data_IF_040667636618
#
_entry.id   IF_040667636618
#
_cell.length_a   1.000
_cell.length_b   1.000
_cell.length_c   1.000
_cell.angle_alpha   90.00
_cell.angle_beta   90.00
_cell.angle_gamma   90.00
#
_symmetry.space_group_name_H-M   'P 1'
#
loop_
_entity.id
_entity.type
_entity.pdbx_description
1 polymer ?
#
# COMPACT_ATOMS: atom_id res chain seq x y z
N UNK A 1 14.06 26.38 -9.52
CA UNK A 1 12.94 26.48 -10.72
C UNK A 1 13.24 25.57 -11.31
N UNK A 2 14.29 24.90 -12.07
CA UNK A 2 14.04 23.94 -13.09
C UNK A 2 14.39 22.56 -12.55
N UNK A 3 14.56 22.19 -11.51
CA UNK A 3 14.42 20.92 -10.40
C UNK A 3 12.72 20.80 -10.31
N UNK A 4 12.18 21.74 -9.86
CA UNK A 4 10.69 21.29 -9.69
C UNK A 4 10.18 21.62 -10.95
N UNK A 5 10.47 21.53 -12.19
CA UNK A 5 9.37 21.26 -13.81
C UNK A 5 10.09 20.47 -14.35
N UNK A 6 11.49 19.52 -13.98
CA UNK A 6 11.63 18.12 -14.86
C UNK A 6 11.80 17.25 -14.13
N UNK A 7 11.78 17.32 -12.94
CA UNK A 7 12.12 15.91 -12.18
C UNK A 7 11.61 16.01 -10.57
N UNK A 8 10.25 16.20 -9.98
CA UNK A 8 10.13 16.03 -8.66
C UNK A 8 10.39 15.22 -8.00
N UNK A 9 10.26 13.57 -8.32
CA UNK A 9 10.44 12.37 -7.78
C UNK A 9 12.31 12.18 -7.70
N UNK A 10 12.49 12.92 -8.76
CA UNK A 10 14.29 12.06 -8.85
C UNK A 10 15.13 13.30 -7.37
N UNK A 11 14.41 14.60 -7.21
CA UNK A 11 14.95 14.66 -6.14
C UNK A 11 14.33 15.52 -5.17
N UNK A 12 13.25 14.57 -4.69
CA UNK A 12 12.33 13.97 -3.18
C UNK A 12 13.33 13.85 -2.60
N UNK A 13 13.79 12.92 -2.68
CA UNK A 13 15.00 12.47 -1.46
C UNK A 13 16.64 12.04 -2.44
N UNK A 14 17.44 13.07 -2.13
CA UNK A 14 18.61 12.76 -2.52
C UNK A 14 19.64 11.95 -1.25
N UNK A 15 19.61 10.57 -1.92
CA UNK A 15 20.24 9.54 -0.83
C UNK A 15 21.44 9.48 -1.05
N UNK A 16 21.90 9.41 -2.26
CA UNK A 16 23.50 9.44 -2.87
C UNK A 16 24.00 10.76 -3.70
N UNK A 17 25.31 11.73 -3.38
CA UNK A 17 26.15 12.29 -4.10
C UNK A 17 26.88 11.59 -4.62
N UNK A 18 26.79 10.90 -5.98
CA UNK A 18 28.19 9.82 -6.52
C UNK A 18 29.22 10.85 -6.21
N UNK A 19 30.37 10.03 -5.48
CA UNK A 19 31.76 10.95 -6.11
C UNK A 19 32.08 10.72 -7.49
N UNK A 20 33.16 11.21 -8.44
CA UNK A 20 32.97 11.14 -9.61
C UNK A 20 33.65 9.97 -10.09
N UNK A 21 34.11 9.01 -8.70
CA UNK A 21 35.02 8.05 -9.40
C UNK A 21 33.75 6.62 -9.43
N UNK A 22 33.92 6.03 -10.65
CA UNK A 22 32.72 4.75 -10.59
C UNK A 22 33.84 3.74 -10.05
N UNK A 23 33.37 3.20 -9.30
CA UNK A 23 33.18 1.71 -8.71
C UNK A 23 32.18 0.75 -8.33
N UNK A 24 31.19 0.73 -9.65
CA UNK A 24 29.85 0.15 -8.86
C UNK A 24 30.28 -1.23 -8.81
N UNK A 25 30.34 -1.89 -7.56
CA UNK A 25 30.20 -3.57 -7.55
C UNK A 25 28.99 -3.63 -8.08
N UNK A 26 29.13 -4.81 -9.08
CA UNK A 26 27.83 -5.39 -9.50
C UNK A 26 26.67 -5.96 -8.76
N UNK A 27 25.48 -5.03 -8.67
CA UNK A 27 24.33 -5.31 -8.03
C UNK A 27 24.41 -7.28 -8.12
N UNK A 28 24.14 -7.89 -6.81
CA UNK A 28 23.18 -8.96 -7.19
C UNK A 28 21.88 -8.86 -8.00
N UNK A 29 21.05 -9.85 -8.71
CA UNK A 29 20.24 -9.75 -8.68
C UNK A 29 19.24 -9.79 -7.40
N UNK A 30 17.99 -9.23 -7.35
CA UNK A 30 17.75 -8.92 -5.94
C UNK A 30 16.66 -9.54 -6.89
N UNK A 31 15.71 -10.78 -6.40
CA UNK A 31 14.16 -11.27 -6.53
C UNK A 31 13.46 -9.89 -6.54
N UNK A 32 12.33 -9.77 -7.18
CA UNK A 32 10.97 -8.79 -6.61
C UNK A 32 10.67 -8.64 -5.42
N UNK A 33 10.61 -7.34 -5.30
CA UNK A 33 10.25 -6.85 -4.05
C UNK A 33 8.42 -7.21 -3.73
N UNK A 34 8.27 -6.99 -2.84
CA UNK A 34 7.03 -7.28 -2.24
C UNK A 34 5.64 -5.83 -3.35
N UNK A 35 6.39 -4.92 -2.66
CA UNK A 35 5.40 -3.85 -3.70
C UNK A 35 5.34 -4.36 -5.02
N UNK A 36 6.39 -4.76 -5.71
CA UNK A 36 6.12 -5.21 -7.07
C UNK A 36 5.37 -6.35 -7.52
N UNK A 37 5.16 -7.08 -6.29
CA UNK A 37 4.65 -8.49 -6.33
C UNK A 37 2.47 -8.01 -6.19
N UNK A 38 2.85 -6.63 -5.06
CA UNK A 38 1.32 -6.18 -4.99
C UNK A 38 0.97 -5.37 -6.21
N UNK A 39 1.82 -4.66 -6.96
CA UNK A 39 1.26 -3.80 -8.20
C UNK A 39 0.84 -4.66 -9.21
N UNK A 40 1.39 -6.09 -9.58
CA UNK A 40 1.35 -6.84 -10.39
C UNK A 40 -0.36 -6.91 -10.33
N UNK A 41 -0.15 -7.96 -9.17
CA UNK A 41 -1.69 -8.30 -8.31
C UNK A 41 -2.61 -7.67 -8.62
N UNK A 42 -2.79 -6.08 -7.96
CA UNK A 42 -3.47 -5.31 -8.16
C UNK A 42 -4.03 -4.64 -9.57
N UNK A 43 -2.64 -4.83 -10.54
CA UNK A 43 -3.58 -4.85 -12.07
C UNK A 43 -3.73 -5.67 -12.67
N UNK A 44 -3.45 -7.37 -12.51
CA UNK A 44 -4.61 -8.34 -12.45
C UNK A 44 -5.89 -8.62 -11.89
N UNK A 45 -6.19 -8.00 -10.72
CA UNK A 45 -7.40 -8.23 -10.43
C UNK A 45 -8.11 -7.18 -10.71
N UNK A 46 -7.52 -6.39 -11.42
CA UNK A 46 -8.37 -5.29 -11.70
C UNK A 46 -8.96 -5.70 -12.74
N UNK A 47 -8.26 -6.51 -14.40
CA UNK A 47 -8.76 -6.77 -15.16
C UNK A 47 -9.85 -7.82 -14.97
N UNK A 48 -9.89 -8.58 -14.07
CA UNK A 48 -11.08 -9.69 -13.91
C UNK A 48 -12.06 -9.14 -12.94
N UNK A 49 -11.91 -7.96 -11.93
CA UNK A 49 -13.20 -7.64 -11.23
C UNK A 49 -13.38 -6.04 -11.42
N UNK A 50 -14.34 -5.22 -12.17
CA UNK A 50 -14.25 -3.98 -12.43
C UNK A 50 -14.43 -2.98 -11.30
N UNK A 51 -15.13 -3.67 -9.91
CA UNK A 51 -15.17 -3.00 -8.42
C UNK A 51 -13.90 -2.33 -8.04
N UNK A 52 -13.12 -2.63 -8.51
CA UNK A 52 -11.66 -3.04 -7.86
C UNK A 52 -10.69 -1.63 -8.15
N UNK A 53 -10.84 -0.80 -7.16
CA UNK A 53 -10.49 0.25 -6.58
C UNK A 53 -9.32 0.75 -5.63
N UNK A 54 -8.13 1.37 -6.52
CA UNK A 54 -6.75 1.58 -5.70
C UNK A 54 -6.84 2.98 -5.37
N UNK A 55 -6.49 2.91 -3.80
CA UNK A 55 -6.49 4.05 -2.88
C UNK A 55 -4.53 4.11 -2.33
N UNK A 56 -4.48 5.36 -2.59
CA UNK A 56 -2.97 5.81 -1.66
C UNK A 56 -2.94 6.84 -1.34
N UNK A 57 -2.44 7.33 -0.19
CA UNK A 57 -2.03 8.80 0.75
C UNK A 57 -0.63 8.77 0.10
N UNK A 58 -0.50 9.57 -1.21
CA UNK A 58 0.86 10.27 -1.35
C UNK A 58 1.67 8.59 -2.00
N UNK A 59 1.56 7.64 -1.82
CA UNK A 59 2.46 6.54 -1.79
C UNK A 59 2.64 5.39 -3.62
N UNK A 60 2.19 6.47 -4.25
CA UNK A 60 2.31 5.90 -5.57
C UNK A 60 3.02 5.35 -6.66
N UNK A 61 4.74 5.48 -6.27
CA UNK A 61 5.45 4.79 -6.54
C UNK A 61 6.13 3.65 -5.49
N UNK A 62 6.19 4.50 -4.58
CA UNK A 62 6.81 3.62 -3.25
C UNK A 62 5.79 2.29 -2.95
N UNK A 63 4.55 2.05 -3.46
CA UNK A 63 3.44 0.71 -3.34
C UNK A 63 3.44 0.54 -4.54
N UNK A 64 4.16 0.71 -5.64
CA UNK A 64 4.41 -0.02 -7.05
C UNK A 64 2.85 0.25 -7.89
N UNK A 65 2.03 1.25 -7.51
CA UNK A 65 0.88 1.65 -8.47
C UNK A 65 1.20 2.65 -9.20
N UNK A 66 2.70 2.32 -9.74
CA UNK A 66 2.43 3.81 -11.37
C UNK A 66 1.78 2.76 -12.44
N UNK A 67 1.96 1.73 -12.62
CA UNK A 67 1.31 0.87 -13.79
C UNK A 67 -0.47 0.93 -13.37
N UNK A 68 -0.93 0.68 -12.22
CA UNK A 68 -2.22 0.43 -12.10
C UNK A 68 -2.88 2.22 -12.40
N UNK A 69 -2.26 3.17 -12.04
CA UNK A 69 -2.93 4.71 -12.40
C UNK A 69 -2.57 4.80 -13.75
N UNK A 70 -1.98 4.43 -14.53
CA UNK A 70 -2.00 3.74 -16.02
C UNK A 70 -2.73 3.30 -16.62
N UNK A 71 -2.99 2.16 -16.17
CA UNK A 71 -4.06 1.34 -16.86
C UNK A 71 -5.81 1.86 -16.37
N UNK A 72 -5.85 2.01 -15.20
CA UNK A 72 -7.39 2.10 -14.72
C UNK A 72 -6.99 3.07 -13.75
N UNK A 73 -7.15 4.55 -14.96
CA UNK A 73 -7.08 6.04 -13.94
C UNK A 73 -8.46 6.05 -13.57
N UNK A 74 -9.18 5.43 -13.88
CA UNK A 74 -10.59 6.09 -13.39
C UNK A 74 -10.79 5.17 -11.86
N UNK A 75 -9.94 4.12 -11.36
CA UNK A 75 -10.34 3.31 -10.54
C UNK A 75 -8.99 3.77 -9.28
N UNK A 76 -7.99 4.71 -9.63
CA UNK A 76 -6.86 5.20 -8.91
C UNK A 76 -7.59 6.57 -8.46
N UNK A 77 -6.80 6.65 -6.94
CA UNK A 77 -7.46 7.88 -6.19
C UNK A 77 -6.19 7.78 -5.41
N UNK A 78 -5.46 8.99 -5.49
CA UNK A 78 -4.16 9.59 -4.81
C UNK A 78 -4.82 10.42 -3.94
N UNK A 79 -5.08 10.44 -2.79
CA UNK A 79 -5.53 11.33 -1.53
C UNK A 79 -4.43 12.20 -0.82
N UNK A 80 -3.63 12.37 -1.18
CA UNK A 80 -2.53 13.76 -1.14
C UNK A 80 -2.29 12.79 0.71
N UNK A 81 -1.45 13.28 1.17
CA UNK A 81 -1.49 13.11 3.00
C UNK A 81 -2.23 12.83 3.60
N UNK A 82 -3.41 12.45 3.01
CA UNK A 82 -4.14 12.67 3.92
C UNK A 82 -4.82 11.00 4.34
N UNK A 83 -3.91 10.43 5.17
CA UNK A 83 -4.03 9.04 5.26
C UNK A 83 -5.39 8.78 6.28
N UNK A 84 -6.39 9.43 6.80
CA UNK A 84 -7.54 9.35 7.04
C UNK A 84 -8.54 9.39 6.17
N UNK A 85 -8.66 10.42 5.51
CA UNK A 85 -9.45 10.22 4.11
C UNK A 85 -9.17 9.16 3.40
N UNK A 86 -8.02 8.39 2.92
CA UNK A 86 -7.82 7.58 2.56
C UNK A 86 -8.72 6.56 2.89
N UNK A 87 -8.84 6.38 4.70
CA UNK A 87 -9.57 5.01 5.13
C UNK A 87 -11.13 5.19 4.63
N UNK A 88 -11.64 6.75 5.42
CA UNK A 88 -12.76 7.24 4.90
C UNK A 88 -13.71 7.08 3.87
N UNK A 89 -12.64 7.29 2.46
CA UNK A 89 -13.18 7.20 1.71
C UNK A 89 -13.44 5.76 1.05
N UNK A 90 -12.43 5.12 1.31
CA UNK A 90 -12.36 3.33 0.85
C UNK A 90 -13.68 2.50 1.58
N UNK A 91 -14.43 3.44 2.75
CA UNK A 91 -15.53 3.07 3.54
C UNK A 91 -16.50 3.43 2.57
N UNK A 92 -16.90 4.77 2.38
CA UNK A 92 -17.71 5.21 1.29
C UNK A 92 -17.95 4.27 -0.07
N UNK A 93 -16.89 4.13 -0.85
CA UNK A 93 -16.63 3.44 -1.75
C UNK A 93 -17.21 1.94 -1.64
N UNK A 94 -16.89 1.15 -0.33
CA UNK A 94 -17.26 0.07 -0.20
C UNK A 94 -18.68 -0.11 0.19
N UNK A 95 -19.21 0.78 0.99
CA UNK A 95 -21.11 1.10 1.02
C UNK A 95 -21.73 0.85 -0.21
N UNK A 96 -21.17 1.28 -1.30
CA UNK A 96 -21.66 1.21 -2.75
C UNK A 96 -21.26 0.31 -3.79
N UNK A 97 -20.32 -0.79 -3.10
CA UNK A 97 -20.31 -2.22 -3.71
C UNK A 97 -18.96 -2.12 -4.09
N UNK A 98 -18.43 -1.05 -4.43
CA UNK A 98 -16.70 -1.16 -4.67
C UNK A 98 -16.22 -1.94 -3.94
N UNK A 99 -15.23 -2.56 -4.51
CA UNK A 99 -13.95 -3.51 -3.56
C UNK A 99 -12.72 -2.74 -3.82
N UNK A 100 -12.68 -1.49 -2.65
CA UNK A 100 -11.40 -0.84 -2.51
C UNK A 100 -10.46 -1.41 -1.83
N UNK A 101 -9.26 -1.02 -2.48
CA UNK A 101 -7.61 -1.73 -1.77
C UNK A 101 -6.78 -0.17 -1.31
N UNK A 102 -6.72 0.02 -0.06
CA UNK A 102 -5.72 0.72 0.10
C UNK A 102 -4.41 0.64 0.47
N UNK A 103 -3.25 0.94 0.05
CA UNK A 103 -2.06 0.60 -0.24
C UNK A 103 -1.42 2.09 0.65
N UNK A 104 -0.85 1.66 2.06
CA UNK A 104 -0.62 2.28 2.57
C UNK A 104 0.68 1.78 3.33
N UNK A 105 1.70 2.55 3.58
CA UNK A 105 2.37 1.89 4.96
C UNK A 105 2.37 1.72 5.97
N UNK A 106 2.61 0.70 7.09
CA UNK A 106 2.35 0.29 8.17
C UNK A 106 2.83 1.43 9.27
N UNK A 107 3.45 2.54 9.04
CA UNK A 107 3.98 3.57 10.08
C UNK A 107 2.84 4.45 9.57
N UNK A 108 2.26 4.79 8.23
CA UNK A 108 1.14 5.49 8.26
C UNK A 108 0.29 5.17 8.37
N UNK A 109 -0.58 3.85 8.50
CA UNK A 109 -2.01 3.53 8.88
C UNK A 109 -2.55 3.93 10.27
N UNK A 110 -1.50 4.09 10.85
CA UNK A 110 -1.38 4.80 12.39
C UNK A 110 -1.81 6.20 12.71
N UNK A 111 -2.06 7.12 11.70
CA UNK A 111 -3.27 8.29 11.56
C UNK A 111 -4.34 7.81 11.06
N UNK A 112 -4.84 6.64 10.39
CA UNK A 112 -6.16 6.52 9.80
C UNK A 112 -6.61 5.25 10.87
N UNK A 113 -6.10 4.97 12.05
CA UNK A 113 -6.86 4.20 13.51
C UNK A 113 -8.12 3.84 13.69
N UNK A 114 -8.36 5.23 13.95
CA UNK A 114 -9.70 5.61 14.20
C UNK A 114 -10.28 4.94 12.83
N UNK A 115 -10.45 5.95 11.91
CA UNK A 115 -11.36 5.55 10.69
C UNK A 115 -11.17 4.07 10.32
N UNK A 116 -10.62 2.93 10.76
CA UNK A 116 -10.51 2.00 10.21
C UNK A 116 -11.12 0.82 11.02
N UNK A 117 -11.64 1.83 12.36
CA UNK A 117 -11.99 1.18 13.16
C UNK A 117 -13.89 1.44 13.37
N UNK A 118 -14.29 2.99 13.10
CA UNK A 118 -14.85 3.24 13.21
C UNK A 118 -16.14 3.30 11.82
N UNK A 119 -15.01 3.85 10.20
CA UNK A 119 -15.96 4.14 9.51
C UNK A 119 -15.65 2.23 8.72
N UNK A 120 -14.53 1.67 8.88
CA UNK A 120 -14.71 0.36 8.42
C UNK A 120 -15.21 -0.86 9.40
N UNK A 121 -14.59 -1.34 9.83
CA UNK A 121 -14.46 -2.07 10.82
C UNK A 121 -15.77 -2.52 11.89
N UNK A 122 -16.32 -1.80 12.02
CA UNK A 122 -17.71 -1.34 13.02
C UNK A 122 -18.98 -1.90 12.04
N UNK A 123 -18.65 -1.54 10.60
CA UNK A 123 -19.43 -1.35 9.34
C UNK A 123 -19.26 -2.92 8.69
N UNK A 124 -18.36 -3.78 9.01
CA UNK A 124 -18.11 -4.40 8.68
C UNK A 124 -17.83 -4.59 7.11
N UNK A 125 -17.15 -3.48 6.52
CA UNK A 125 -16.94 -3.41 5.13
C UNK A 125 -15.92 -4.15 4.57
N UNK A 126 -15.91 -4.21 3.45
CA UNK A 126 -15.50 -5.08 2.43
C UNK A 126 -14.12 -3.93 1.91
N UNK A 127 -13.21 -4.06 2.48
CA UNK A 127 -12.26 -3.07 2.07
C UNK A 127 -10.58 -3.72 3.00
N UNK A 128 -9.82 -4.04 1.53
CA UNK A 128 -8.35 -4.36 1.95
C UNK A 128 -7.26 -3.60 1.96
N UNK A 129 -6.81 -4.00 3.08
CA UNK A 129 -5.22 -2.61 3.56
C UNK A 129 -4.23 -3.63 3.03
N UNK A 130 -3.49 -3.18 2.00
CA UNK A 130 -2.28 -3.60 1.44
C UNK A 130 -1.17 -3.09 1.97
N UNK A 131 -0.33 -3.24 3.16
CA UNK A 131 0.13 -2.73 4.19
C UNK A 131 1.96 -2.68 3.97
N UNK A 132 2.38 -2.35 3.11
CA UNK A 132 3.52 -2.15 3.15
C UNK A 132 4.94 -1.81 4.23
N UNK A 133 5.85 -1.96 3.98
CA UNK A 133 6.71 -1.24 4.85
C UNK A 133 6.47 -1.75 6.59
N UNK A 134 6.18 -3.18 6.39
CA UNK A 134 5.93 -3.96 8.24
C UNK A 134 7.10 -4.39 8.38
N UNK A 135 7.21 -3.99 9.92
CA UNK A 135 8.62 -4.30 10.64
C UNK A 135 9.40 -3.47 10.36
N UNK A 136 10.98 -3.84 10.62
CA UNK A 136 11.68 -3.12 10.21
C UNK A 136 12.68 -2.71 8.95
N UNK A 137 12.53 -1.41 8.61
CA UNK A 137 12.68 -0.37 7.39
C UNK A 137 14.27 -0.25 7.18
N UNK A 138 14.77 -0.44 7.85
CA UNK A 138 16.50 -0.03 7.53
C UNK A 138 16.50 1.23 6.87
N UNK A 139 17.06 1.49 5.94
CA UNK A 139 17.65 2.73 5.76
C UNK A 139 16.09 4.32 5.79
N UNK A 140 15.16 4.00 5.64
CA UNK A 140 13.50 4.84 6.25
C UNK A 140 14.12 5.54 7.47
N UNK A 141 14.64 4.48 8.30
CA UNK A 141 14.71 4.87 10.14
C UNK A 141 13.20 4.77 10.65
N UNK A 142 13.83 5.41 12.32
CA UNK A 142 12.58 4.89 13.04
C UNK A 142 11.38 5.68 12.98
N UNK A 143 11.15 6.50 12.15
CA UNK A 143 9.68 7.25 11.38
C UNK A 143 9.18 6.16 10.84
N UNK A 144 9.28 5.68 9.99
CA UNK A 144 9.06 4.20 9.22
C UNK A 144 8.88 3.23 9.46
N UNK A 145 9.52 2.69 10.84
CA UNK A 145 9.44 1.53 10.97
C UNK A 145 7.63 1.01 11.44
N UNK A 146 7.30 -0.15 10.90
CA UNK A 146 5.87 -0.90 10.91
C UNK A 146 5.73 -1.87 12.09
N UNK A 147 6.47 -1.49 13.30
CA UNK A 147 6.55 -2.19 14.54
C UNK A 147 4.78 -2.49 15.59
N UNK A 148 3.61 -1.80 14.94
CA UNK A 148 2.51 -1.69 15.84
C UNK A 148 1.20 -1.93 15.32
N UNK A 149 1.44 -2.40 13.93
CA UNK A 149 0.20 -2.67 13.32
C UNK A 149 -0.42 -4.26 13.36
N UNK A 150 0.09 -4.91 13.71
CA UNK A 150 0.14 -6.66 13.94
C UNK A 150 -0.90 -6.47 15.74
N UNK A 151 -0.40 -5.16 16.63
CA UNK A 151 -1.12 -4.91 17.59
C UNK A 151 -2.27 -4.50 17.99
N UNK A 152 -2.29 -3.56 17.04
CA UNK A 152 -4.15 -2.36 16.81
C UNK A 152 -4.48 -3.37 15.68
N UNK A 153 -4.29 -4.03 14.89
CA UNK A 153 -5.48 -4.71 13.57
C UNK A 153 -5.87 -6.47 14.80
N UNK A 154 -4.95 -6.74 15.33
CA UNK A 154 -5.51 -8.22 15.70
C UNK A 154 -6.36 -7.69 17.13
N UNK A 155 -6.55 -6.71 17.71
CA UNK A 155 -7.85 -6.28 18.72
C UNK A 155 -9.15 -6.24 17.60
N UNK A 156 -9.35 -5.54 16.64
CA UNK A 156 -10.09 -5.85 16.25
C UNK A 156 -11.41 -6.60 15.98
N UNK A 157 -12.35 -6.62 15.88
CA UNK A 157 -13.23 -8.13 15.76
C UNK A 157 -13.77 -8.25 14.28
N UNK A 158 -13.79 -9.28 13.73
CA UNK A 158 -13.57 -9.84 12.16
C UNK A 158 -12.75 -8.99 11.61
N UNK A 159 -11.74 -8.71 11.64
CA UNK A 159 -10.45 -8.50 10.92
C UNK A 159 -9.49 -9.78 10.53
N UNK A 160 -9.64 -9.28 9.22
CA UNK A 160 -8.44 -10.75 8.58
C UNK A 160 -7.40 -10.45 8.79
N UNK A 161 -6.49 -10.61 9.24
CA UNK A 161 -4.75 -9.86 9.55
C UNK A 161 -4.17 -11.44 8.69
N UNK A 162 -3.31 -11.42 7.82
CA UNK A 162 -2.56 -11.91 7.18
C UNK A 162 -1.16 -11.46 7.04
N UNK A 163 -0.23 -12.33 7.18
CA UNK A 163 1.50 -11.97 7.11
C UNK A 163 2.09 -13.27 5.93
N UNK A 164 2.29 -12.51 5.16
CA UNK A 164 3.28 -13.45 4.22
C UNK A 164 4.54 -14.05 4.29
N UNK A 165 4.98 -14.87 4.00
CA UNK A 165 6.56 -15.44 4.18
C UNK A 165 7.55 -15.17 2.83
N UNK A 166 6.83 -15.31 1.83
CA UNK A 166 7.55 -15.15 0.23
C UNK A 166 6.42 -14.53 -0.36
N UNK A 167 6.67 -14.24 -1.30
CA UNK A 167 6.10 -13.38 -2.86
C UNK A 167 4.54 -14.29 -3.53
N UNK A 168 4.94 -15.54 -3.72
CA UNK A 168 4.00 -16.72 -3.52
C UNK A 168 2.89 -16.71 -2.77
N UNK A 169 3.10 -16.43 -1.41
CA UNK A 169 1.99 -16.56 -0.55
C UNK A 169 1.78 -15.21 -0.34
N UNK A 170 2.16 -13.97 -0.75
CA UNK A 170 2.10 -12.62 -0.73
C UNK A 170 0.61 -12.42 -1.68
N UNK A 171 0.86 -13.23 -3.08
CA UNK A 171 -0.17 -12.91 -4.07
C UNK A 171 -0.98 -13.91 -3.28
N UNK A 172 -1.29 -14.86 -2.87
CA UNK A 172 -2.11 -15.52 -2.44
C UNK A 172 -3.12 -14.93 -1.59
N UNK A 173 -2.53 -14.13 -0.46
CA UNK A 173 -3.08 -13.63 0.45
C UNK A 173 -4.06 -12.55 0.36
N UNK A 174 -3.41 -11.90 -0.80
CA UNK A 174 -4.10 -10.47 -1.41
C UNK A 174 -5.00 -11.15 -2.12
N UNK A 175 -4.76 -12.30 -2.59
CA UNK A 175 -6.43 -12.88 -3.65
C UNK A 175 -7.44 -13.05 -2.18
N UNK A 176 -6.90 -13.55 -1.32
CA UNK A 176 -8.02 -14.18 -0.17
C UNK A 176 -8.41 -13.25 0.61
N UNK A 177 -7.92 -11.43 0.69
CA UNK A 177 -8.34 -10.79 1.52
C UNK A 177 -9.28 -9.87 0.05
N UNK A 178 -8.76 -9.71 -0.71
CA UNK A 178 -10.04 -9.60 -1.82
C UNK A 178 -11.08 -10.41 -2.22
N UNK A 179 -11.58 -11.46 -1.83
CA UNK A 179 -12.62 -12.03 -1.78
C UNK A 179 -13.03 -12.57 -0.21
N UNK A 180 -12.65 -12.14 0.82
CA UNK A 180 -13.08 -12.01 1.81
C UNK A 180 -14.22 -11.34 1.97
N UNK A 181 -15.18 -11.67 2.73
CA UNK A 181 -16.06 -10.30 3.17
C UNK A 181 -16.12 -9.65 4.27
N UNK A 182 -15.57 -8.59 4.16
CA UNK A 182 -15.28 -8.21 5.28
C UNK A 182 -14.20 -7.06 5.60
N UNK A 183 -13.19 -6.59 6.26
CA UNK A 183 -12.52 -5.61 6.18
C UNK A 183 -10.86 -6.56 6.14
N UNK A 184 -10.40 -6.79 5.62
CA UNK A 184 -8.82 -7.59 5.35
C UNK A 184 -7.46 -7.00 5.38
N UNK A 185 -6.59 -7.41 6.35
CA UNK A 185 -5.13 -6.99 5.92
C UNK A 185 -3.96 -7.73 5.90
N UNK A 186 -3.33 -7.19 4.83
CA UNK A 186 -2.11 -7.88 4.44
C UNK A 186 -0.54 -7.25 4.13
N UNK A 187 0.34 -7.33 4.98
CA UNK A 187 1.34 -6.77 5.69
C UNK A 187 2.56 -7.49 5.12
N UNK A 188 3.39 -6.71 4.80
CA UNK A 188 4.42 -7.34 4.14
C UNK A 188 5.56 -5.86 3.97
#
# INVERSE_FOLDING_TARGET
GDVYKRQPIGYHAITKLEPVTPVAAPKKPSGPKYSNVFGQWLCDMAEQDARLVGITPAMKEGSDLVAFSERFPERYFDVAIAEQHAVTLAAGMACEGAKPVVAIYSTFLQRAYDQLIHDVAVQHLDVLFAIDRAGLVGEDGPTHAGSFDLSYLRCIPGMLVMTPSDENELRRMLSTGHLYNGPAAVRY
#
